data_IF_509341810651
#
_entry.id   IF_509341810651
#
_cell.length_a   1.000
_cell.length_b   1.000
_cell.length_c   1.000
_cell.angle_alpha   90.00
_cell.angle_beta   90.00
_cell.angle_gamma   90.00
#
_symmetry.space_group_name_H-M   'P 1'
#
loop_
_entity.id
_entity.type
_entity.pdbx_description
1 polymer ?
#
# COMPACT_ATOMS: atom_id res chain seq x y z
N UNK A 1 27.23 9.69 -18.35
CA UNK A 1 26.73 10.65 -17.41
C UNK A 1 26.59 9.66 -16.58
N UNK A 2 27.31 10.12 -15.21
CA UNK A 2 27.45 8.58 -14.13
C UNK A 2 26.11 8.41 -13.20
N UNK A 3 26.04 7.13 -12.98
CA UNK A 3 24.81 7.01 -12.36
C UNK A 3 24.75 6.63 -10.94
N UNK A 4 25.48 8.04 -10.45
CA UNK A 4 25.15 8.26 -9.14
C UNK A 4 24.88 9.15 -8.33
N UNK A 5 23.45 9.77 -9.36
CA UNK A 5 22.63 11.08 -8.55
C UNK A 5 21.14 10.49 -8.97
N UNK A 6 20.45 9.14 -9.05
CA UNK A 6 19.61 8.47 -9.31
C UNK A 6 19.02 8.65 -7.57
N UNK A 7 17.63 9.50 -7.49
CA UNK A 7 16.95 9.32 -6.08
C UNK A 7 16.58 7.97 -6.21
N UNK A 8 17.34 7.48 -4.63
CA UNK A 8 16.97 6.70 -4.46
C UNK A 8 15.65 6.10 -3.82
N UNK A 9 14.95 6.96 -3.16
CA UNK A 9 13.28 6.95 -2.88
C UNK A 9 12.43 7.01 -4.24
N UNK A 10 12.73 7.29 -5.45
CA UNK A 10 12.14 6.59 -6.53
C UNK A 10 12.45 5.10 -7.34
N UNK A 11 13.42 4.64 -6.66
CA UNK A 11 14.10 2.99 -7.16
C UNK A 11 12.62 2.46 -6.33
N UNK A 12 12.29 1.67 -7.24
CA UNK A 12 11.09 0.64 -6.69
C UNK A 12 11.84 -0.43 -5.74
N UNK A 13 11.42 -0.78 -5.01
CA UNK A 13 12.34 -1.59 -3.86
C UNK A 13 10.84 -2.84 -2.84
N UNK A 14 11.49 -3.47 -3.03
CA UNK A 14 10.22 -4.17 -2.18
C UNK A 14 10.42 -4.77 -0.65
N UNK A 15 9.77 -4.31 0.36
CA UNK A 15 10.38 -4.35 1.98
C UNK A 15 10.88 -5.93 2.31
N UNK A 16 11.92 -6.16 2.57
CA UNK A 16 12.88 -7.32 3.11
C UNK A 16 11.79 -7.90 4.19
N UNK A 17 11.81 -8.83 4.54
CA UNK A 17 10.83 -9.34 5.74
C UNK A 17 12.04 -9.85 6.79
N UNK A 18 12.31 -8.86 7.72
CA UNK A 18 13.80 -8.82 8.92
C UNK A 18 12.95 -9.74 9.78
N UNK A 19 11.38 -9.81 9.99
CA UNK A 19 10.69 -10.45 11.27
C UNK A 19 10.78 -12.08 10.95
N UNK A 20 10.92 -12.45 10.04
CA UNK A 20 10.46 -13.98 9.48
C UNK A 20 8.51 -14.03 9.42
N UNK A 21 8.00 -13.38 9.07
CA UNK A 21 6.60 -13.37 9.39
C UNK A 21 5.56 -13.22 8.15
N UNK A 22 6.71 -13.12 7.00
CA UNK A 22 5.99 -12.50 5.55
C UNK A 22 4.51 -11.53 5.87
N UNK A 23 4.64 -10.87 6.79
CA UNK A 23 3.25 -9.77 6.21
C UNK A 23 3.59 -9.47 5.26
N UNK A 24 4.24 -8.62 5.02
CA UNK A 24 4.23 -6.81 3.78
C UNK A 24 3.98 -8.05 2.60
N UNK A 25 4.31 -9.44 2.21
CA UNK A 25 3.79 -10.02 1.00
C UNK A 25 2.71 -10.87 1.12
N UNK A 26 2.35 -10.88 2.24
CA UNK A 26 1.13 -11.88 2.39
C UNK A 26 -0.20 -11.00 1.91
N UNK A 27 -0.10 -9.31 2.34
CA UNK A 27 -0.51 -7.79 2.51
C UNK A 27 -0.60 -7.71 1.07
N UNK A 28 0.41 -8.01 0.10
CA UNK A 28 0.68 -7.34 -1.46
C UNK A 28 -0.16 -8.59 -1.84
N UNK A 29 -0.18 -9.64 -1.65
CA UNK A 29 -0.43 -10.61 -2.22
C UNK A 29 -2.07 -10.71 -2.16
N UNK A 30 -2.46 -10.13 -1.22
CA UNK A 30 -3.87 -9.80 -1.05
C UNK A 30 -4.69 -8.76 -1.71
N UNK A 31 -4.02 -8.21 -1.95
CA UNK A 31 -4.40 -6.82 -2.78
C UNK A 31 -4.09 -6.95 -4.30
N UNK A 32 -3.30 -7.66 -4.84
CA UNK A 32 -3.17 -8.77 -6.29
C UNK A 32 -4.65 -9.34 -6.38
N UNK A 33 -4.71 -10.18 -5.40
CA UNK A 33 -6.15 -10.82 -5.33
C UNK A 33 -7.21 -10.08 -5.61
N UNK A 34 -7.44 -9.24 -4.50
CA UNK A 34 -8.40 -7.78 -4.75
C UNK A 34 -8.63 -7.48 -6.16
N UNK A 35 -7.13 -6.72 -6.77
CA UNK A 35 -7.51 -6.21 -7.89
C UNK A 35 -7.77 -7.24 -9.17
N UNK A 36 -8.04 -8.27 -8.77
CA UNK A 36 -7.99 -9.43 -9.35
C UNK A 36 -9.70 -9.54 -9.81
N UNK A 37 -10.13 -9.63 -8.45
CA UNK A 37 -11.63 -10.21 -8.55
C UNK A 37 -12.64 -8.82 -8.34
N UNK A 38 -12.15 -8.09 -7.86
CA UNK A 38 -13.29 -6.54 -7.66
C UNK A 38 -12.64 -5.50 -8.47
N UNK A 39 -13.92 -5.29 -8.96
CA UNK A 39 -13.73 -3.85 -9.80
C UNK A 39 -14.23 -2.66 -8.97
N UNK A 40 -13.22 -1.97 -8.35
CA UNK A 40 -13.41 -1.02 -7.66
C UNK A 40 -13.59 1.00 -8.52
N UNK A 41 -14.23 1.42 -8.37
CA UNK A 41 -14.07 3.09 -9.13
C UNK A 41 -13.31 4.31 -8.41
N UNK A 42 -12.41 3.31 -7.10
CA UNK A 42 -11.76 4.21 -6.60
C UNK A 42 -10.52 3.57 -5.73
N UNK A 43 -8.91 3.49 -5.80
CA UNK A 43 -7.98 3.06 -5.80
C UNK A 43 -7.33 3.77 -4.75
N UNK A 44 -7.55 3.40 -2.97
CA UNK A 44 -6.21 4.20 -2.55
C UNK A 44 -5.28 3.45 -2.35
N UNK A 45 -3.95 3.92 -2.38
CA UNK A 45 -2.20 2.97 -2.10
C UNK A 45 -1.63 4.26 -1.24
N UNK A 46 -0.56 3.58 -0.63
CA UNK A 46 -0.03 4.46 0.52
C UNK A 46 0.67 3.81 1.55
N UNK A 47 0.74 4.47 2.22
CA UNK A 47 1.25 4.56 3.91
C UNK A 47 0.26 4.01 4.93
N UNK A 48 0.57 3.62 6.39
CA UNK A 48 0.10 3.87 7.42
C UNK A 48 -1.57 4.50 7.51
N UNK A 49 -1.50 5.66 7.08
CA UNK A 49 -2.11 6.65 7.12
C UNK A 49 -3.61 6.25 6.27
N UNK A 50 -3.05 6.24 5.00
CA UNK A 50 -4.45 5.18 4.05
C UNK A 50 -4.91 4.09 4.46
N UNK A 51 -3.77 3.19 5.25
CA UNK A 51 -4.34 2.09 5.97
C UNK A 51 -5.68 1.78 6.97
N UNK A 52 -4.83 2.79 7.88
CA UNK A 52 -5.63 3.39 9.24
C UNK A 52 -7.32 4.20 8.77
N UNK A 53 -7.05 4.59 7.59
CA UNK A 53 -8.55 5.30 7.41
C UNK A 53 -9.43 4.41 7.33
N UNK A 54 -9.40 3.26 6.62
CA UNK A 54 -10.19 2.06 6.36
C UNK A 54 -10.43 1.78 7.71
N UNK A 55 -10.09 1.75 8.86
CA UNK A 55 -10.63 1.07 10.54
C UNK A 55 -11.60 2.21 11.02
N UNK A 56 -11.16 3.46 10.65
CA UNK A 56 -12.51 4.29 10.85
C UNK A 56 -13.76 4.21 10.15
N UNK A 57 -14.91 4.54 11.22
CA UNK A 57 -16.45 4.80 10.43
C UNK A 57 -16.30 5.77 9.30
N UNK A 58 -15.61 7.10 9.43
CA UNK A 58 -15.45 7.69 8.17
C UNK A 58 -15.18 6.78 6.79
N UNK A 59 -14.52 5.64 6.55
CA UNK A 59 -14.58 5.06 5.24
C UNK A 59 -15.63 4.35 4.97
N UNK A 60 -16.52 4.20 5.68
CA UNK A 60 -17.60 3.33 5.54
C UNK A 60 -18.90 4.21 5.23
N UNK A 61 -18.86 5.49 5.89
CA UNK A 61 -19.87 6.69 5.66
C UNK A 61 -19.11 7.67 4.33
N UNK A 62 -17.83 7.75 3.68
CA UNK A 62 -18.04 8.69 3.01
C UNK A 62 -16.89 7.91 1.34
N UNK A 63 -16.28 6.18 1.52
CA UNK A 63 -15.62 5.71 0.86
C UNK A 63 -16.25 4.47 0.05
N UNK A 64 -16.70 3.93 0.71
CA UNK A 64 -17.44 2.60 0.29
C UNK A 64 -18.62 2.91 -0.23
N UNK A 65 -19.55 3.80 -0.33
CA UNK A 65 -20.67 4.02 -1.54
C UNK A 65 -19.93 4.00 -2.99
N UNK A 66 -18.38 4.74 -2.92
CA UNK A 66 -17.64 4.83 -4.06
C UNK A 66 -17.68 3.20 -4.76
N UNK A 67 -17.27 2.50 -4.03
CA UNK A 67 -16.48 0.57 -4.10
C UNK A 67 -15.35 0.88 -4.28
N UNK A 68 -14.38 1.30 -3.15
CA UNK A 68 -13.42 2.07 -2.85
C UNK A 68 -12.40 0.75 -2.54
N UNK A 69 -11.07 0.43 -2.96
CA UNK A 69 -10.31 -0.55 -2.52
C UNK A 69 -9.23 0.34 -1.58
N UNK A 70 -8.55 -0.13 -0.71
CA UNK A 70 -7.65 0.35 0.08
C UNK A 70 -6.31 -0.55 0.25
N UNK A 71 -5.48 0.19 -0.59
CA UNK A 71 -4.17 -0.90 -0.20
C UNK A 71 -3.32 0.06 0.38
N UNK A 72 -3.20 0.40 1.35
CA UNK A 72 -2.70 0.73 2.27
C UNK A 72 -1.89 -0.22 3.29
N UNK A 73 -0.91 0.14 3.36
CA UNK A 73 0.27 -0.67 4.00
C UNK A 73 1.15 -0.16 5.26
N UNK A 74 1.70 -0.94 6.08
CA UNK A 74 1.86 -0.14 7.13
C UNK A 74 3.57 -0.44 7.47
N UNK A 75 4.40 -0.86 6.59
CA UNK A 75 5.80 -1.12 6.21
C UNK A 75 6.15 -0.37 5.10
N UNK A 76 5.26 0.46 4.58
CA UNK A 76 6.21 1.32 3.34
C UNK A 76 6.72 2.62 3.50
N UNK A 77 7.03 3.05 5.02
CA UNK A 77 7.70 3.73 5.28
C UNK A 77 9.39 4.21 5.35
N UNK A 78 10.05 3.20 4.91
CA UNK A 78 11.78 2.86 5.00
C UNK A 78 11.60 3.34 3.54
N UNK A 79 12.83 4.52 3.32
CA UNK A 79 13.22 5.20 2.59
C UNK A 79 12.72 7.02 2.46
N UNK A 80 11.86 7.69 3.30
CA UNK A 80 11.55 9.01 3.06
C UNK A 80 12.14 9.47 4.30
N UNK A 81 13.90 9.95 4.26
CA UNK A 81 14.63 10.82 4.58
C UNK A 81 16.16 10.44 4.45
#
# INVERSE_FOLDING_TARGET
MSQADSNTAAIPHAVEDIQGDDRWISQHNRFVLDGKDKMPNVLFVGDPMVQLMQQHEIWRELFSPFHALNFGTEEDTRHVL
#
